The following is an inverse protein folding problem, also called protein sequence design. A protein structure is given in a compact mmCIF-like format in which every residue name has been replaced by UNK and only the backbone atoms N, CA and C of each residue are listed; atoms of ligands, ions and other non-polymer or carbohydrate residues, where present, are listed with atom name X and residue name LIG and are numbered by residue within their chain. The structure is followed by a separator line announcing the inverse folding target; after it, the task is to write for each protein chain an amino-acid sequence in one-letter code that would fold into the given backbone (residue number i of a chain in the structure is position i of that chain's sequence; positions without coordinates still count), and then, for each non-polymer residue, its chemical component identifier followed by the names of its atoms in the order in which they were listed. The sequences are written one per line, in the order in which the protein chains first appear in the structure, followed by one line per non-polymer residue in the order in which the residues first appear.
data_IF_836476131074
#
_entry.id   IF_836476131074
#
_cell.length_a   1.000
_cell.length_b   1.000
_cell.length_c   1.000
_cell.angle_alpha   90.00
_cell.angle_beta   90.00
_cell.angle_gamma   90.00
#
_symmetry.space_group_name_H-M   'P 1'
#
loop_
_entity.id
_entity.type
_entity.pdbx_description
1 polymer ?
#
# COMPACT_ATOMS: atom_id res chain seq x y z
N UNK A 1 52.42 4.37 33.04
CA UNK A 1 51.40 5.35 31.92
C UNK A 1 50.28 3.48 31.64
N UNK A 2 49.54 3.14 32.20
CA UNK A 2 48.95 1.60 32.12
C UNK A 2 47.98 1.93 30.85
N UNK A 3 47.82 1.75 29.90
CA UNK A 3 46.32 1.94 29.29
C UNK A 3 45.22 0.92 29.44
N UNK A 4 44.27 0.83 30.18
CA UNK A 4 43.47 -0.09 30.38
C UNK A 4 42.44 -0.40 29.42
N UNK A 5 42.64 -1.12 28.12
CA UNK A 5 41.06 -1.33 27.24
C UNK A 5 40.09 -2.27 27.95
N UNK A 6 39.32 -1.39 27.89
CA UNK A 6 37.79 -1.47 28.44
C UNK A 6 37.37 -2.60 27.30
N UNK A 7 37.28 -3.86 27.39
CA UNK A 7 36.15 -4.94 26.48
C UNK A 7 35.21 -4.77 26.99
N UNK A 8 34.06 -4.38 25.82
CA UNK A 8 32.89 -4.37 25.61
C UNK A 8 32.53 -5.61 25.60
N UNK A 9 31.66 -6.65 26.23
CA UNK A 9 31.34 -7.63 26.36
C UNK A 9 29.97 -7.01 26.00
N UNK A 10 29.12 -7.79 24.82
CA UNK A 10 27.73 -8.01 24.25
C UNK A 10 26.69 -8.55 25.26
N UNK A 11 25.63 -8.22 25.54
CA UNK A 11 24.52 -9.25 26.74
C UNK A 11 24.33 -10.35 26.19
N UNK A 12 24.41 -11.39 26.70
CA UNK A 12 24.09 -12.69 26.21
C UNK A 12 22.43 -12.66 26.19
N UNK A 13 21.55 -12.84 25.14
CA UNK A 13 20.55 -13.17 25.19
C UNK A 13 20.00 -14.56 26.13
N UNK A 14 19.02 -14.45 26.39
CA UNK A 14 18.25 -16.02 26.54
C UNK A 14 17.98 -16.86 25.37
N UNK A 15 17.52 -18.36 25.79
CA UNK A 15 16.89 -19.22 24.87
C UNK A 15 15.27 -18.59 24.14
N UNK A 16 15.01 -17.73 24.74
CA UNK A 16 13.88 -17.17 24.24
C UNK A 16 13.41 -15.17 23.66
N UNK A 17 14.90 -15.03 23.26
CA UNK A 17 14.97 -13.79 22.90
C UNK A 17 14.48 -12.61 23.53
N UNK A 18 14.30 -12.76 24.58
CA UNK A 18 13.74 -11.64 25.88
C UNK A 18 15.07 -11.33 26.33
N UNK A 19 15.12 -9.88 26.77
CA UNK A 19 16.25 -9.10 27.60
C UNK A 19 15.84 -9.52 28.75
N UNK A 20 15.92 -9.72 30.34
CA UNK A 20 15.00 -9.52 31.51
C UNK A 20 14.85 -8.45 31.26
N UNK A 21 14.17 -8.02 32.57
CA UNK A 21 13.38 -6.98 32.51
C UNK A 21 14.53 -6.25 33.59
N UNK A 22 15.25 -5.63 33.59
CA UNK A 22 15.68 -4.73 34.65
C UNK A 22 15.04 -3.50 35.08
N UNK A 23 15.68 -3.32 36.46
CA UNK A 23 14.33 -2.20 37.40
C UNK A 23 14.72 -0.94 36.77
N UNK A 24 15.69 -0.79 36.22
CA UNK A 24 15.74 0.60 35.54
C UNK A 24 15.29 0.71 34.43
N UNK A 25 14.83 -0.39 33.28
CA UNK A 25 14.90 0.20 32.20
C UNK A 25 13.33 0.15 31.48
N UNK A 26 13.42 0.24 30.21
CA UNK A 26 11.93 0.06 29.70
C UNK A 26 11.10 -0.62 29.83
N UNK A 27 9.76 -1.02 30.34
CA UNK A 27 8.88 -1.91 30.64
C UNK A 27 8.36 -2.36 29.47
N UNK A 28 8.81 -3.52 28.94
CA UNK A 28 8.24 -4.39 27.79
C UNK A 28 7.39 -5.07 28.50
N UNK A 29 6.80 -5.31 29.27
CA UNK A 29 5.37 -5.64 29.79
C UNK A 29 4.24 -4.92 29.59
N UNK A 30 4.68 -3.47 29.63
CA UNK A 30 3.71 -2.25 29.25
C UNK A 30 3.39 -2.23 27.94
N UNK A 31 4.36 -2.36 27.47
CA UNK A 31 5.00 -2.08 25.46
C UNK A 31 3.84 -3.39 25.15
N UNK A 32 3.96 -4.71 25.67
CA UNK A 32 3.11 -5.11 24.99
C UNK A 32 1.54 -5.52 25.51
N UNK A 33 1.41 -4.89 26.71
CA UNK A 33 -0.22 -5.30 27.26
C UNK A 33 -0.81 -3.70 26.14
N UNK A 34 -0.04 -2.76 25.75
CA UNK A 34 -0.23 -1.55 24.76
C UNK A 34 -0.79 -2.17 23.27
N UNK A 35 0.59 -2.79 22.86
CA UNK A 35 0.15 -3.41 21.32
C UNK A 35 -0.88 -4.50 21.52
N UNK A 36 -0.95 -5.32 22.31
CA UNK A 36 -2.04 -6.53 22.43
C UNK A 36 -3.74 -5.22 22.63
N UNK A 37 -3.52 -4.47 23.58
CA UNK A 37 -4.80 -3.57 23.15
C UNK A 37 -5.12 -2.74 21.86
N UNK A 38 -4.32 -2.73 21.35
CA UNK A 38 -4.52 -1.80 20.16
C UNK A 38 -4.69 -2.74 18.97
N UNK A 39 -5.03 -4.25 19.51
CA UNK A 39 -5.39 -5.51 18.53
C UNK A 39 -7.23 -5.84 18.48
N UNK A 40 -7.02 -5.67 19.94
CA UNK A 40 -8.30 -6.04 20.57
C UNK A 40 -9.35 -5.15 20.53
N UNK A 41 -9.09 -3.66 20.79
CA UNK A 41 -9.56 -2.41 20.86
C UNK A 41 -10.05 -1.67 19.42
N UNK A 42 -8.74 -1.32 18.70
CA UNK A 42 -8.74 -0.20 17.95
C UNK A 42 -8.59 -1.04 16.43
N UNK A 43 -8.61 -2.64 16.28
CA UNK A 43 -8.62 -3.91 15.18
C UNK A 43 -7.25 -3.10 14.31
N UNK A 44 -6.36 -2.60 14.83
CA UNK A 44 -5.29 -2.10 13.83
C UNK A 44 -5.18 -3.56 13.18
N UNK A 45 -4.12 -3.27 12.05
CA UNK A 45 -3.87 -4.46 11.37
C UNK A 45 -2.08 -4.90 11.92
N UNK A 46 -2.52 -5.97 11.74
CA UNK A 46 -1.04 -6.66 12.55
C UNK A 46 0.67 -6.06 11.95
N UNK A 47 0.22 -5.29 10.60
CA UNK A 47 1.43 -4.38 10.27
C UNK A 47 1.54 -3.33 10.82
N UNK A 48 0.64 -2.99 11.52
CA UNK A 48 0.61 -1.53 11.89
C UNK A 48 1.52 -1.79 13.38
N UNK A 49 0.78 -2.98 13.94
CA UNK A 49 1.53 -3.02 15.18
C UNK A 49 2.96 -3.69 15.17
N UNK A 50 3.45 -4.59 14.24
CA UNK A 50 4.70 -4.78 13.73
C UNK A 50 5.17 -3.44 13.57
N UNK A 51 4.65 -2.79 13.11
CA UNK A 51 5.81 -1.37 12.79
C UNK A 51 5.71 -0.44 14.46
N UNK A 52 4.62 -0.73 14.79
CA UNK A 52 4.67 -0.03 15.91
C UNK A 52 5.53 -0.44 17.25
N UNK A 53 5.69 -1.94 17.08
CA UNK A 53 6.25 -2.73 17.98
C UNK A 53 8.04 -2.31 17.59
N UNK A 54 8.15 -1.82 16.41
CA UNK A 54 9.83 -1.51 16.28
C UNK A 54 10.31 -0.10 16.88
N UNK A 55 9.12 1.05 16.74
CA UNK A 55 9.42 1.81 17.10
C UNK A 55 9.31 2.20 19.03
N UNK A 56 8.74 1.00 19.51
CA UNK A 56 8.99 0.83 21.12
C UNK A 56 10.32 0.64 21.24
N UNK A 57 10.95 -0.66 20.15
CA UNK A 57 12.02 -0.96 20.13
C UNK A 57 12.97 -0.19 20.44
N UNK A 58 13.03 1.18 19.52
CA UNK A 58 14.13 2.17 19.17
C UNK A 58 13.90 2.94 20.62
N UNK A 59 12.42 2.86 20.68
CA UNK A 59 12.62 4.19 22.37
C UNK A 59 13.28 3.38 23.09
N UNK A 60 13.27 1.95 23.73
CA UNK A 60 13.70 0.91 24.74
C UNK A 60 15.57 1.24 24.32
N UNK A 61 16.07 1.06 23.36
CA UNK A 61 17.47 1.13 23.00
C UNK A 61 17.99 2.46 23.20
N UNK A 62 17.21 3.22 22.69
CA UNK A 62 17.44 4.68 23.37
C UNK A 62 17.40 5.14 24.94
N UNK A 63 16.59 5.12 25.43
CA UNK A 63 16.53 4.49 27.01
C UNK A 63 17.63 3.83 27.66
N UNK A 64 17.42 2.94 27.32
CA UNK A 64 19.01 2.28 27.89
C UNK A 64 20.22 2.46 27.18
N UNK A 65 20.61 3.10 26.42
CA UNK A 65 21.52 4.04 26.01
C UNK A 65 21.97 5.40 27.36
N UNK A 66 20.88 5.53 27.22
CA UNK A 66 20.45 6.93 28.06
C UNK A 66 20.79 7.14 29.66
N UNK A 67 20.28 5.51 29.95
CA UNK A 67 20.29 4.67 31.67
C UNK A 67 19.28 5.37 31.68
N UNK A 68 18.01 5.57 31.57
CA UNK A 68 16.89 6.56 32.10
C UNK A 68 15.96 5.34 31.72
N UNK A 69 15.35 5.05 32.95
CA UNK A 69 14.04 4.38 33.32
C UNK A 69 12.39 5.57 32.22
N UNK A 70 11.45 5.12 31.94
CA UNK A 70 10.50 5.18 31.39
C UNK A 70 9.68 6.24 32.07
N UNK A 71 9.81 6.28 33.48
CA UNK A 71 9.60 7.26 34.42
C UNK A 71 10.06 8.70 34.61
N UNK A 72 11.28 8.53 34.05
CA UNK A 72 11.91 9.76 33.68
C UNK A 72 12.26 10.38 32.69
N UNK A 73 11.34 10.08 31.80
CA UNK A 73 11.20 10.70 30.26
C UNK A 73 10.57 11.51 30.46
N UNK A 74 11.09 12.71 29.74
CA UNK A 74 10.46 14.11 29.91
C UNK A 74 10.74 14.66 28.39
N UNK A 75 10.41 16.00 28.18
CA UNK A 75 10.27 16.65 26.96
C UNK A 75 11.73 16.70 26.29
N UNK A 76 12.62 17.03 27.08
CA UNK A 76 13.85 17.43 26.76
C UNK A 76 14.68 16.16 26.08
N UNK A 77 14.42 14.74 26.76
CA UNK A 77 14.50 13.42 26.48
C UNK A 77 14.03 12.83 25.32
N UNK A 78 12.85 13.28 25.36
CA UNK A 78 12.21 13.22 23.85
C UNK A 78 12.81 13.99 22.57
N UNK A 79 13.38 15.54 22.68
CA UNK A 79 14.10 15.75 21.72
C UNK A 79 15.45 15.66 21.63
N UNK A 80 15.74 14.79 22.36
CA UNK A 80 17.38 14.20 21.83
C UNK A 80 16.86 12.75 21.42
N UNK A 81 15.46 12.27 22.27
CA UNK A 81 15.34 10.64 20.90
C UNK A 81 14.72 11.36 19.47
N UNK A 82 14.56 12.15 19.23
CA UNK A 82 14.19 12.47 17.86
C UNK A 82 15.40 12.79 17.23
N UNK A 83 16.40 13.08 17.52
CA UNK A 83 18.07 13.83 17.27
C UNK A 83 18.49 12.12 16.99
N UNK A 84 18.27 11.21 18.04
CA UNK A 84 19.54 10.24 17.91
C UNK A 84 18.79 9.36 16.78
N UNK A 85 17.32 9.39 16.34
CA UNK A 85 16.55 9.02 15.34
C UNK A 85 17.50 9.52 14.23
N UNK A 86 17.28 10.58 13.97
CA UNK A 86 17.56 11.44 13.13
C UNK A 86 19.22 10.83 12.60
N UNK A 87 19.92 10.96 13.28
CA UNK A 87 21.31 10.66 12.95
C UNK A 87 21.75 8.86 13.10
N UNK A 88 20.34 7.68 13.25
CA UNK A 88 20.56 6.61 12.25
C UNK A 88 20.59 6.45 11.23
N UNK A 89 19.59 7.51 10.54
CA UNK A 89 19.35 7.74 9.20
C UNK A 89 18.04 7.52 9.08
N UNK A 90 17.14 7.50 9.69
CA UNK A 90 15.68 7.65 9.70
C UNK A 90 14.81 8.54 9.00
N UNK A 91 14.49 8.01 7.70
CA UNK A 91 13.45 9.07 7.15
C UNK A 91 12.75 9.92 7.56
N UNK A 92 12.36 11.26 6.47
CA UNK A 92 11.45 12.14 7.96
C UNK A 92 9.40 11.33 8.03
N UNK A 93 9.59 10.64 7.18
CA UNK A 93 7.95 9.57 7.42
C UNK A 93 8.34 8.37 8.36
N UNK A 94 9.52 8.33 8.70
CA UNK A 94 9.77 6.67 9.47
C UNK A 94 9.75 7.82 11.03
N UNK A 95 10.24 8.80 11.17
CA UNK A 95 10.26 9.95 12.17
C UNK A 95 8.51 10.14 12.79
N UNK A 96 7.98 10.55 11.54
CA UNK A 96 6.90 11.30 11.92
C UNK A 96 5.71 9.85 12.62
N UNK A 97 6.02 8.70 11.94
CA UNK A 97 5.14 7.66 13.05
C UNK A 97 5.55 7.08 13.70
N UNK A 98 7.14 6.97 13.77
CA UNK A 98 7.52 7.02 15.59
C UNK A 98 7.31 7.86 16.50
N UNK A 99 7.04 9.10 16.25
CA UNK A 99 6.79 10.28 16.97
C UNK A 99 5.07 10.05 17.52
N UNK A 100 4.41 9.62 16.24
CA UNK A 100 2.72 9.31 16.30
C UNK A 100 2.69 7.95 17.36
N UNK A 101 3.71 6.96 16.84
CA UNK A 101 2.90 6.14 18.01
C UNK A 101 3.65 5.91 19.14
N UNK A 102 4.91 6.77 19.10
CA UNK A 102 5.06 7.28 20.68
C UNK A 102 4.48 7.92 21.58
N UNK A 103 3.87 9.02 21.26
CA UNK A 103 3.21 10.06 21.72
C UNK A 103 1.36 9.11 22.04
N UNK A 104 0.78 7.95 21.63
CA UNK A 104 -0.09 7.22 21.58
C UNK A 104 -0.03 6.24 22.77
N UNK A 105 1.31 5.46 22.75
CA UNK A 105 1.77 4.65 23.98
C UNK A 105 1.80 5.53 25.37
N UNK A 106 2.54 6.76 25.56
CA UNK A 106 2.74 7.99 26.40
C UNK A 106 1.41 8.25 26.96
N UNK A 107 0.65 8.21 26.02
CA UNK A 107 -0.82 8.99 26.50
C UNK A 107 -1.59 7.57 27.11
N UNK A 108 -1.57 6.20 26.71
CA UNK A 108 -2.12 5.45 26.96
C UNK A 108 -1.29 5.63 28.42
N UNK A 109 0.35 5.26 28.79
CA UNK A 109 0.80 4.98 30.33
C UNK A 109 0.40 6.08 31.07
N UNK A 110 -0.32 7.05 30.73
CA UNK A 110 -0.84 8.27 31.32
C UNK A 110 -2.51 7.94 31.91
N UNK A 111 -2.93 7.06 30.95
CA UNK A 111 -4.22 6.79 31.43
C UNK A 111 -4.31 5.45 32.27
N UNK A 112 -3.31 5.00 32.59
CA UNK A 112 -3.36 3.94 33.64
C UNK A 112 -2.32 4.28 34.71
N UNK A 113 -1.68 5.39 34.83
CA UNK A 113 -1.00 5.65 35.78
C UNK A 113 0.36 5.44 36.22
N UNK A 114 0.68 4.92 34.70
CA UNK A 114 2.23 4.41 34.63
C UNK A 114 3.56 6.12 34.44
N UNK A 115 2.72 7.17 34.12
CA UNK A 115 3.50 8.03 33.87
C UNK A 115 2.58 9.16 34.65
N UNK A 116 2.76 10.18 35.23
CA UNK A 116 2.30 11.33 35.29
C UNK A 116 1.74 12.48 34.88
N UNK A 117 2.81 12.77 33.21
CA UNK A 117 2.30 13.40 32.29
C UNK A 117 2.86 12.35 31.02
N UNK A 118 2.28 13.09 29.28
CA UNK A 118 2.75 12.61 28.56
C UNK A 118 3.83 13.50 28.02
N UNK A 119 5.51 13.87 28.02
CA UNK A 119 6.42 14.25 27.93
C UNK A 119 6.21 14.63 26.04
N UNK A 120 5.57 13.58 25.41
CA UNK A 120 5.33 13.67 23.89
C UNK A 120 4.39 14.71 23.32
N UNK A 121 3.31 15.31 24.48
CA UNK A 121 2.16 15.77 24.03
C UNK A 121 2.55 16.86 23.00
N UNK A 122 3.45 18.05 23.08
CA UNK A 122 3.55 19.22 22.72
C UNK A 122 4.65 19.01 21.57
N UNK A 123 5.03 17.90 21.45
CA UNK A 123 6.37 17.91 20.46
C UNK A 123 5.29 17.67 19.10
N UNK A 124 5.84 18.79 18.21
CA UNK A 124 5.71 18.70 16.78
C UNK A 124 5.91 17.87 15.63
N UNK A 125 5.15 16.97 15.39
CA UNK A 125 5.02 15.82 14.44
C UNK A 125 5.77 16.91 13.09
N UNK A 126 7.22 16.46 12.75
CA UNK A 126 7.81 16.59 11.62
C UNK A 126 6.79 16.98 10.68
N UNK A 127 6.57 18.36 9.86
CA UNK A 127 5.72 18.50 8.20
C UNK A 127 6.31 17.83 7.72
N UNK A 128 5.75 16.34 7.03
CA UNK A 128 6.26 15.64 6.08
C UNK A 128 5.62 17.00 5.06
N UNK A 129 6.51 17.15 3.97
CA UNK A 129 6.41 17.80 2.88
C UNK A 129 5.19 17.53 1.95
N UNK A 130 4.37 17.90 2.25
CA UNK A 130 2.69 17.69 1.39
C UNK A 130 3.33 17.85 0.01
N UNK A 131 3.98 16.66 -0.47
CA UNK A 131 4.04 16.27 -1.82
C UNK A 131 2.86 16.22 -1.92
N UNK A 132 2.01 17.02 -2.40
CA UNK A 132 0.75 16.34 -3.77
C UNK A 132 1.15 14.98 -4.13
N UNK A 133 -0.16 14.20 -3.92
CA UNK A 133 0.77 13.23 -4.59
C UNK A 133 0.70 12.60 -6.03
N UNK A 134 1.30 12.43 -6.20
CA UNK A 134 2.03 12.47 -8.14
C UNK A 134 0.97 11.83 -8.58
N UNK A 135 0.01 12.48 -9.02
CA UNK A 135 -1.10 12.50 -10.05
C UNK A 135 0.05 11.53 -11.58
N UNK A 136 -0.83 10.83 -12.25
CA UNK A 136 -0.46 10.17 -13.63
C UNK A 136 -1.16 11.03 -14.43
N UNK A 137 -0.95 11.99 -15.37
CA UNK A 137 -1.83 11.93 -16.41
C UNK A 137 -2.51 11.36 -17.05
N UNK A 138 -3.58 11.52 -18.03
CA UNK A 138 -4.24 10.19 -18.64
C UNK A 138 -3.27 9.68 -20.14
N UNK A 139 -2.13 10.84 -20.68
CA UNK A 139 -1.71 10.71 -21.49
C UNK A 139 0.10 9.32 -20.94
N UNK A 140 0.28 9.81 -19.33
CA UNK A 140 1.32 8.69 -18.67
C UNK A 140 0.75 7.35 -18.57
N UNK A 141 -0.68 7.17 -18.55
CA UNK A 141 -1.69 6.29 -17.85
C UNK A 141 -1.39 5.14 -19.24
N UNK A 142 -1.90 5.84 -20.24
CA UNK A 142 -1.87 5.06 -21.30
C UNK A 142 -0.56 4.38 -21.88
N UNK A 143 0.66 5.44 -21.71
CA UNK A 143 2.05 4.70 -22.12
C UNK A 143 2.26 3.67 -20.96
N UNK A 144 2.08 3.55 -20.03
CA UNK A 144 2.19 2.58 -18.76
C UNK A 144 1.95 1.38 -19.17
N UNK A 145 0.52 1.43 -19.60
CA UNK A 145 -0.60 0.72 -19.96
C UNK A 145 0.16 -0.33 -21.14
N UNK A 146 0.63 0.20 -21.83
CA UNK A 146 0.69 0.02 -23.55
C UNK A 146 2.34 -0.35 -23.53
N UNK A 147 3.43 0.17 -22.31
CA UNK A 147 4.53 -0.16 -22.17
C UNK A 147 5.38 -1.75 -22.08
N UNK A 148 3.80 -2.83 -21.54
CA UNK A 148 4.31 -4.14 -21.17
C UNK A 148 4.72 -4.94 -22.90
N UNK A 149 5.03 -5.72 -23.11
CA UNK A 149 5.71 -6.36 -24.25
C UNK A 149 4.52 -7.18 -25.08
N UNK A 150 3.33 -6.67 -25.98
CA UNK A 150 2.26 -7.85 -25.82
C UNK A 150 2.57 -8.40 -26.81
N UNK A 151 3.82 -9.33 -27.12
CA UNK A 151 4.31 -10.34 -27.91
C UNK A 151 4.54 -11.33 -26.71
N UNK A 152 5.25 -11.40 -25.72
CA UNK A 152 5.54 -12.01 -24.78
C UNK A 152 4.33 -12.81 -23.94
N UNK A 153 4.15 -13.87 -23.10
CA UNK A 153 3.56 -14.15 -22.41
C UNK A 153 3.48 -13.17 -20.75
N UNK A 154 4.80 -13.03 -20.67
CA UNK A 154 5.10 -12.21 -19.71
C UNK A 154 4.32 -10.97 -19.80
N UNK A 155 4.71 -9.86 -20.92
CA UNK A 155 4.01 -8.74 -21.29
C UNK A 155 2.63 -8.98 -21.12
N UNK A 156 1.84 -9.60 -21.84
CA UNK A 156 0.52 -10.24 -22.15
C UNK A 156 0.00 -9.68 -20.65
N UNK A 157 0.67 -10.67 -19.21
CA UNK A 157 -0.06 -10.79 -18.74
C UNK A 157 0.40 -9.51 -17.41
N UNK A 158 1.48 -8.85 -17.60
CA UNK A 158 1.78 -6.78 -16.89
C UNK A 158 0.92 -6.26 -17.72
N UNK A 159 0.49 -6.60 -19.03
CA UNK A 159 -0.61 -5.55 -19.76
C UNK A 159 -1.72 -5.51 -18.82
N UNK A 160 -2.41 -7.33 -18.44
CA UNK A 160 -3.81 -6.99 -17.94
C UNK A 160 -3.54 -6.96 -16.65
N UNK A 161 -2.38 -6.86 -15.84
CA UNK A 161 -2.28 -6.86 -14.15
C UNK A 161 -2.11 -4.97 -14.23
N UNK A 162 -1.72 -3.88 -14.81
CA UNK A 162 -1.56 -2.88 -15.33
C UNK A 162 -3.04 -2.34 -15.18
N UNK A 163 -3.75 -3.17 -16.45
CA UNK A 163 -4.97 -2.45 -16.81
C UNK A 163 -5.71 -2.91 -15.76
N UNK A 164 -6.13 -4.10 -15.20
CA UNK A 164 -7.07 -3.83 -14.02
C UNK A 164 -6.85 -2.96 -12.93
N UNK A 165 -5.34 -2.75 -12.27
CA UNK A 165 -4.89 -2.23 -11.31
C UNK A 165 -5.45 -0.85 -11.47
N UNK A 166 -5.37 -0.45 -12.50
CA UNK A 166 -5.82 0.61 -12.94
C UNK A 166 -7.08 1.40 -12.93
N UNK A 167 -7.91 0.28 -14.07
CA UNK A 167 -9.37 0.07 -14.05
C UNK A 167 -10.07 0.27 -12.61
N UNK A 168 -9.93 -0.31 -11.70
CA UNK A 168 -10.75 -0.88 -10.16
C UNK A 168 -9.84 -0.38 -9.04
N UNK A 169 -8.93 0.40 -9.40
CA UNK A 169 -8.23 1.68 -8.73
C UNK A 169 -7.83 0.49 -7.32
N UNK A 170 -7.52 -0.82 -7.40
CA UNK A 170 -7.05 -1.94 -6.70
C UNK A 170 -5.94 -1.33 -5.78
N UNK A 171 -5.94 -2.24 -4.44
CA UNK A 171 -4.78 -1.94 -3.68
C UNK A 171 -3.60 -3.46 -4.11
N UNK A 172 -2.53 -3.19 -4.05
CA UNK A 172 -1.12 -4.37 -4.55
C UNK A 172 -1.99 -5.30 -3.80
N UNK A 173 -1.89 -5.35 -2.32
CA UNK A 173 -2.67 -6.41 -1.44
C UNK A 173 -3.93 -7.66 -2.46
N UNK A 174 -4.52 -6.54 -2.72
CA UNK A 174 -6.17 -7.14 -3.28
C UNK A 174 -5.86 -7.35 -4.13
N UNK A 175 -5.14 -7.39 -5.70
CA UNK A 175 -4.49 -7.67 -6.61
C UNK A 175 -3.87 -8.86 -6.39
N UNK A 176 -2.80 -9.13 -5.84
CA UNK A 176 -2.35 -9.92 -5.76
C UNK A 176 -3.00 -11.62 -4.98
N UNK A 177 -3.98 -11.12 -3.94
CA UNK A 177 -5.42 -12.15 -3.79
C UNK A 177 -6.15 -12.24 -4.27
N UNK A 178 -6.40 -11.63 -5.28
CA UNK A 178 -7.19 -11.62 -6.52
C UNK A 178 -7.53 -13.53 -6.84
N UNK A 179 -8.60 -13.62 -7.25
CA UNK A 179 -8.92 -15.19 -7.61
C UNK A 179 -9.74 -15.43 -8.56
N UNK A 180 -9.64 -15.97 -10.00
CA UNK A 180 -10.43 -15.86 -10.81
C UNK A 180 -11.72 -15.70 -11.22
N UNK A 181 -12.55 -16.47 -10.17
CA UNK A 181 -14.16 -16.28 -9.77
C UNK A 181 -14.48 -15.01 -9.04
N UNK A 182 -13.36 -14.42 -8.43
CA UNK A 182 -13.75 -13.01 -8.32
C UNK A 182 -13.93 -12.01 -9.14
N UNK A 183 -13.81 -12.06 -10.50
CA UNK A 183 -14.00 -11.83 -12.08
C UNK A 183 -15.49 -12.15 -13.06
N UNK A 184 -16.27 -11.35 -12.95
CA UNK A 184 -17.67 -11.85 -13.65
C UNK A 184 -17.23 -10.50 -15.15
N UNK A 185 -16.67 -11.35 -15.43
CA UNK A 185 -16.24 -10.70 -17.08
C UNK A 185 -17.45 -10.23 -17.81
N UNK A 186 -18.90 -11.28 -17.70
CA UNK A 186 -19.65 -11.19 -18.53
C UNK A 186 -20.28 -9.34 -18.30
N UNK A 187 -20.36 -9.18 -17.14
CA UNK A 187 -20.84 -8.37 -16.41
C UNK A 187 -20.36 -7.29 -16.25
N UNK A 188 -18.67 -7.00 -16.42
CA UNK A 188 -17.94 -6.40 -16.85
C UNK A 188 -17.59 -5.68 -15.29
N UNK A 189 -17.44 -6.70 -14.11
CA UNK A 189 -17.41 -6.26 -12.77
C UNK A 189 -16.07 -7.22 -12.16
N UNK A 190 -15.77 -6.34 -11.26
CA UNK A 190 -14.58 -7.36 -9.88
C UNK A 190 -14.87 -6.86 -8.76
N UNK A 191 -15.03 -8.30 -8.22
CA UNK A 191 -15.23 -8.36 -6.59
C UNK A 191 -13.95 -8.49 -6.07
N UNK A 192 -13.99 -7.31 -5.00
CA UNK A 192 -12.32 -7.03 -4.08
C UNK A 192 -12.81 -6.96 -2.88
N UNK A 193 -11.66 -7.82 -2.03
CA UNK A 193 -12.03 -8.05 -0.69
C UNK A 193 -11.29 -7.05 0.03
N UNK A 194 -11.53 -6.27 0.70
CA UNK A 194 -10.68 -5.05 1.64
C UNK A 194 -10.64 -5.41 2.95
N UNK A 195 -10.24 -4.85 3.63
CA UNK A 195 -9.62 -5.08 5.59
C UNK A 195 -11.29 -5.49 5.98
N UNK A 196 -11.52 -6.32 6.91
CA UNK A 196 -12.19 -7.24 7.95
C UNK A 196 -13.12 -7.85 6.66
N UNK A 197 -13.18 -8.09 6.11
CA UNK A 197 -13.87 -9.05 4.91
C UNK A 197 -15.06 -8.30 4.51
N UNK A 198 -14.68 -6.63 3.97
CA UNK A 198 -15.34 -5.80 3.44
C UNK A 198 -15.58 -6.23 1.94
N UNK A 199 -16.41 -6.90 1.41
CA UNK A 199 -16.47 -6.96 -0.11
C UNK A 199 -16.97 -5.33 -1.03
N UNK A 200 -16.42 -5.02 -1.89
CA UNK A 200 -16.82 -4.57 -3.09
C UNK A 200 -16.98 -4.74 -4.51
N UNK A 201 -17.32 -3.73 -5.03
CA UNK A 201 -17.82 -4.64 -6.82
C UNK A 201 -17.58 -3.23 -7.48
N UNK A 202 -16.54 -3.54 -8.34
CA UNK A 202 -16.10 -2.60 -8.84
C UNK A 202 -16.53 -2.55 -10.39
N UNK A 203 -17.08 -1.80 -11.34
CA UNK A 203 -17.04 -2.35 -12.41
C UNK A 203 -15.69 -1.94 -13.45
N UNK A 204 -15.71 -2.44 -14.54
CA UNK A 204 -14.49 -2.55 -15.74
C UNK A 204 -14.90 -1.83 -16.78
N UNK A 205 -14.18 -1.05 -17.19
CA UNK A 205 -14.15 -0.93 -18.87
C UNK A 205 -13.97 -1.73 -19.37
N UNK A 206 -14.27 -1.71 -21.16
CA UNK A 206 -14.14 -2.80 -22.20
C UNK A 206 -12.86 -3.01 -22.28
N UNK A 207 -11.89 -2.04 -22.24
CA UNK A 207 -10.74 -2.33 -22.28
C UNK A 207 -9.96 -3.53 -21.32
N UNK A 208 -10.25 -3.00 -20.14
CA UNK A 208 -9.77 -3.91 -18.95
C UNK A 208 -10.42 -5.25 -19.27
N UNK A 209 -11.82 -5.67 -19.70
CA UNK A 209 -12.69 -6.75 -19.75
C UNK A 209 -11.69 -7.86 -20.92
N UNK A 210 -11.65 -7.11 -22.04
CA UNK A 210 -11.20 -7.81 -23.33
C UNK A 210 -9.71 -8.53 -22.41
N UNK A 211 -8.48 -7.25 -22.50
CA UNK A 211 -7.34 -7.84 -22.14
C UNK A 211 -7.48 -8.75 -20.84
N UNK A 212 -8.17 -8.72 -19.37
CA UNK A 212 -8.46 -10.10 -18.66
C UNK A 212 -9.00 -10.99 -19.33
N UNK A 213 -9.86 -10.98 -20.16
CA UNK A 213 -10.83 -12.40 -20.96
C UNK A 213 -9.31 -13.32 -21.76
N UNK A 214 -8.70 -12.45 -22.34
CA UNK A 214 -7.48 -12.93 -23.45
C UNK A 214 -6.52 -13.48 -22.23
N UNK A 215 -6.00 -12.77 -21.52
CA UNK A 215 -5.47 -13.53 -19.85
C UNK A 215 -5.38 -14.34 -19.62
N UNK A 216 -6.67 -14.76 -19.24
CA UNK A 216 -7.76 -15.52 -18.13
C UNK A 216 -7.24 -16.94 -18.98
N UNK A 217 -7.99 -16.94 -20.19
CA UNK A 217 -7.81 -17.87 -21.48
C UNK A 217 -7.27 -18.48 -22.51
N UNK A 218 -6.36 -17.55 -22.63
CA UNK A 218 -5.20 -17.79 -23.25
C UNK A 218 -3.78 -17.50 -22.74
N UNK A 219 -3.51 -17.22 -21.85
CA UNK A 219 -2.33 -16.72 -21.59
C UNK A 219 -1.92 -17.19 -19.92
N UNK A 220 -2.83 -17.43 -18.97
CA UNK A 220 -2.62 -17.71 -17.70
C UNK A 220 -2.58 -19.19 -17.60
N UNK A 221 -3.03 -19.85 -18.41
CA UNK A 221 -2.88 -21.76 -18.72
C UNK A 221 -1.61 -21.83 -19.31
N UNK A 222 -0.91 -20.90 -19.97
CA UNK A 222 0.59 -21.19 -19.83
C UNK A 222 1.36 -21.17 -18.79
N UNK A 223 1.35 -20.52 -17.53
CA UNK A 223 2.33 -20.27 -16.64
C UNK A 223 1.73 -22.07 -15.61
N UNK A 224 1.03 -22.35 -15.93
CA UNK A 224 0.88 -24.15 -15.28
C UNK A 224 0.43 -23.79 -13.75
N UNK A 225 -0.57 -23.11 -13.63
CA UNK A 225 -1.58 -22.53 -12.41
C UNK A 225 -0.81 -23.62 -11.07
N UNK A 226 -0.23 -23.50 -10.15
CA UNK A 226 0.03 -24.16 -9.13
C UNK A 226 -0.67 -23.29 -7.90
N UNK A 227 -1.25 -21.94 -7.80
CA UNK A 227 -2.12 -21.23 -7.08
C UNK A 227 -3.28 -21.31 -7.86
N UNK A 228 -4.48 -20.84 -7.25
CA UNK A 228 -6.01 -19.84 -7.70
C UNK A 228 -6.10 -18.60 -7.31
N UNK A 229 -4.81 -17.95 -8.29
CA UNK A 229 -4.52 -16.53 -8.03
C UNK A 229 -4.59 -16.15 -9.73
N UNK A 230 -5.26 -15.04 -9.87
CA UNK A 230 -5.61 -14.34 -11.13
C UNK A 230 -3.92 -14.24 -11.66
N UNK A 231 -2.98 -13.82 -11.15
CA UNK A 231 -1.69 -13.07 -11.24
C UNK A 231 -0.66 -13.99 -10.92
N UNK A 232 -0.10 -14.79 -12.24
CA UNK A 232 1.02 -15.70 -11.48
C UNK A 232 2.48 -15.64 -12.30
N UNK A 233 3.31 -15.56 -11.50
CA UNK A 233 4.73 -15.87 -11.61
C UNK A 233 5.21 -17.09 -12.52
N UNK A 234 6.42 -17.11 -12.76
CA UNK A 234 6.83 -18.08 -14.12
C UNK A 234 6.88 -19.57 -13.40
N UNK A 235 6.68 -19.54 -12.01
CA UNK A 235 6.60 -20.93 -11.54
C UNK A 235 5.23 -21.30 -11.32
N UNK A 236 3.96 -20.55 -11.62
CA UNK A 236 3.00 -20.86 -11.47
C UNK A 236 2.27 -20.46 -9.92
N UNK A 237 2.66 -19.43 -9.23
CA UNK A 237 2.54 -19.41 -7.81
C UNK A 237 1.96 -17.58 -7.93
N UNK A 238 1.35 -17.41 -7.06
CA UNK A 238 0.90 -15.59 -7.27
C UNK A 238 2.04 -15.00 -6.97
N UNK A 239 1.58 -13.77 -8.16
CA UNK A 239 2.87 -12.45 -7.86
C UNK A 239 2.92 -11.95 -6.30
N UNK A 240 4.18 -11.70 -5.70
CA UNK A 240 4.48 -10.69 -4.62
C UNK A 240 4.32 -9.29 -4.53
N UNK A 241 4.19 -8.74 -3.46
CA UNK A 241 3.97 -7.25 -3.62
C UNK A 241 5.30 -7.05 -3.86
N UNK A 242 6.29 -7.12 -3.42
CA UNK A 242 7.30 -6.64 -3.96
C UNK A 242 7.37 -7.05 -5.70
N UNK A 243 7.16 -7.96 -5.93
CA UNK A 243 6.99 -8.32 -7.60
C UNK A 243 6.31 -7.05 -8.29
N UNK A 244 5.27 -6.91 -8.14
CA UNK A 244 4.06 -6.00 -8.82
C UNK A 244 4.69 -4.77 -8.78
N UNK A 245 5.71 -4.42 -7.75
CA UNK A 245 6.15 -3.06 -7.38
C UNK A 245 7.45 -2.55 -8.14
N UNK A 246 7.69 -4.21 -8.39
CA UNK A 246 9.64 -4.03 -9.30
C UNK A 246 8.75 -3.59 -10.82
N UNK A 247 7.53 -4.39 -10.59
CA UNK A 247 6.63 -4.28 -12.83
C UNK A 247 6.27 -3.13 -12.82
N UNK A 248 5.76 -2.34 -11.63
CA UNK A 248 5.19 -1.36 -11.92
C UNK A 248 6.47 -0.15 -12.09
N UNK A 249 7.44 -0.06 -11.20
CA UNK A 249 8.21 0.98 -11.54
C UNK A 249 9.51 0.75 -13.18
N UNK A 250 9.23 -0.77 -13.50
CA UNK A 250 10.40 -0.70 -14.76
C UNK A 250 9.34 -0.40 -16.01
N UNK A 251 7.95 -0.35 -15.87
CA UNK A 251 7.23 0.13 -16.85
C UNK A 251 6.99 1.64 -16.82
N UNK A 252 7.45 1.75 -16.00
CA UNK A 252 6.95 3.76 -15.70
C UNK A 252 8.28 4.16 -16.35
N UNK A 253 9.47 3.62 -16.06
CA UNK A 253 10.57 3.50 -16.66
C UNK A 253 10.40 3.82 -18.04
N UNK A 254 10.34 2.32 -18.87
CA UNK A 254 9.95 2.30 -19.99
C UNK A 254 8.94 3.47 -20.76
N UNK A 255 7.97 3.28 -20.01
CA UNK A 255 6.49 4.79 -20.46
C UNK A 255 7.55 6.07 -20.22
N UNK A 256 9.13 6.41 -20.12
CA UNK A 256 9.66 7.48 -19.80
C UNK A 256 8.90 8.40 -18.85
N UNK A 257 8.05 7.76 -17.64
CA UNK A 257 7.86 8.78 -16.62
C UNK A 257 8.92 8.29 -15.58
N UNK A 258 9.60 9.53 -15.16
CA UNK A 258 10.28 10.28 -14.52
C UNK A 258 10.07 10.69 -12.79
N UNK A 259 8.55 10.81 -12.96
CA UNK A 259 8.42 11.15 -11.24
C UNK A 259 8.44 9.65 -10.09
N UNK A 260 7.99 9.94 -8.95
CA UNK A 260 7.86 8.95 -8.35
C UNK A 260 6.53 8.09 -8.16
N UNK A 261 6.86 6.67 -8.61
CA UNK A 261 5.48 6.17 -9.00
C UNK A 261 5.27 4.86 -8.14
N UNK A 262 4.09 4.57 -7.56
CA UNK A 262 4.07 3.80 -6.48
C UNK A 262 2.50 3.10 -6.85
N UNK A 263 2.39 1.49 -6.61
CA UNK A 263 1.21 0.83 -6.61
C UNK A 263 -0.07 2.16 -5.93
N UNK A 264 0.47 3.02 -4.87
CA UNK A 264 -0.95 3.88 -4.55
C UNK A 264 -1.19 5.32 -5.75
N UNK A 265 0.07 5.00 -6.25
CA UNK A 265 -0.40 6.24 -7.58
C UNK A 265 -0.74 6.13 -8.25
N UNK A 266 -1.45 4.54 -8.61
CA UNK A 266 -2.23 4.50 -9.78
C UNK A 266 -3.56 4.36 -9.49
N UNK A 267 -3.71 4.11 -8.03
CA UNK A 267 -5.20 4.37 -6.89
C UNK A 267 -5.58 6.06 -7.20
N UNK A 268 -4.88 6.65 -6.56
CA UNK A 268 -5.38 7.75 -6.72
C UNK A 268 -5.16 8.56 -7.78
N UNK A 269 -4.44 8.27 -8.76
CA UNK A 269 -4.78 8.72 -10.29
C UNK A 269 -6.10 8.13 -10.98
N UNK A 270 -6.70 6.97 -10.48
CA UNK A 270 -8.43 6.47 -10.46
C UNK A 270 -9.02 7.04 -9.97
N UNK A 271 -8.72 7.39 -8.66
CA UNK A 271 -9.63 8.41 -7.90
C UNK A 271 -9.56 10.04 -8.64
N UNK A 272 -9.00 10.49 -9.46
CA UNK A 272 -8.38 11.81 -9.75
C UNK A 272 -9.37 11.73 -11.02
N UNK A 273 -8.76 11.11 -11.35
CA UNK A 273 -9.44 10.77 -13.13
C UNK A 273 -10.98 10.44 -13.07
N UNK A 274 -11.60 10.10 -12.22
CA UNK A 274 -13.09 9.75 -12.08
C UNK A 274 -13.48 11.21 -11.91
N UNK A 275 -13.53 11.63 -10.89
CA UNK A 275 -13.45 12.97 -10.07
C UNK A 275 -13.60 14.35 -11.10
N UNK A 276 -12.20 14.26 -12.16
CA UNK A 276 -12.13 14.91 -13.16
C UNK A 276 -12.90 14.62 -14.44
N UNK A 277 -12.98 13.70 -14.19
CA UNK A 277 -14.70 13.08 -15.24
C UNK A 277 -15.62 13.52 -15.04
N UNK A 278 -16.23 13.93 -13.87
CA UNK A 278 -16.86 14.82 -13.55
C UNK A 278 -18.18 13.50 -12.37
N UNK A 279 -17.61 12.65 -12.04
CA UNK A 279 -17.92 11.73 -10.83
C UNK A 279 -17.95 12.10 -9.44
N UNK A 280 -19.10 12.01 -8.83
CA UNK A 280 -18.96 12.89 -6.94
C UNK A 280 -18.10 11.79 -6.41
N UNK A 281 -17.57 12.65 -5.12
CA UNK A 281 -16.64 12.20 -4.45
C UNK A 281 -17.44 10.74 -3.70
N UNK A 282 -18.39 10.71 -3.39
CA UNK A 282 -19.24 9.45 -2.46
C UNK A 282 -19.15 8.98 -3.59
N UNK A 283 -19.31 8.77 -4.70
CA UNK A 283 -18.95 7.16 -5.62
C UNK A 283 -17.84 7.02 -5.77
N UNK A 284 -17.09 8.11 -6.15
CA UNK A 284 -15.41 7.47 -5.72
C UNK A 284 -15.05 7.20 -4.62
N UNK A 285 -15.13 7.38 -3.18
CA UNK A 285 -15.46 6.71 -1.77
C UNK A 285 -15.78 5.30 -1.77
N UNK A 286 -16.81 4.90 -2.42
CA UNK A 286 -17.26 4.05 -2.41
C UNK A 286 -16.90 2.55 -3.28
N UNK A 287 -15.77 2.78 -4.27
CA UNK A 287 -15.76 2.48 -5.26
C UNK A 287 -13.84 1.93 -4.74
N UNK A 288 -13.43 2.99 -4.21
CA UNK A 288 -12.36 2.77 -3.52
C UNK A 288 -12.50 2.36 -2.01
N UNK A 289 -13.64 1.99 -1.33
CA UNK A 289 -14.12 1.38 0.03
C UNK A 289 -13.37 1.68 1.18
N UNK A 290 -13.24 2.85 1.41
CA UNK A 290 -13.17 3.70 2.69
C UNK A 290 -14.09 3.22 3.96
N UNK A 291 -13.53 2.75 4.72
CA UNK A 291 -13.68 2.14 5.88
C UNK A 291 -14.74 2.18 6.31
N UNK A 292 -15.14 3.71 6.51
CA UNK A 292 -16.27 4.16 7.25
C UNK A 292 -17.63 4.74 7.56
N UNK A 293 -17.96 3.14 6.31
CA UNK A 293 -19.56 3.36 5.85
C UNK A 293 -19.43 1.92 5.84
N UNK A 294 -20.51 1.67 6.54
CA UNK A 294 -21.11 0.32 6.96
C UNK A 294 -21.74 -0.39 5.72
N UNK A 295 -21.06 -1.31 5.39
CA UNK A 295 -21.06 -2.38 3.92
C UNK A 295 -22.22 -3.07 3.60
N UNK A 296 -23.34 -2.67 4.60
CA UNK A 296 -24.61 -3.72 4.28
C UNK A 296 -25.32 -2.55 3.67
N UNK A 297 -25.41 -1.17 4.31
CA UNK A 297 -26.13 -0.57 3.29
C UNK A 297 -26.17 -0.07 1.75
N UNK A 298 -24.75 -0.48 1.16
CA UNK A 298 -24.42 0.01 0.27
C UNK A 298 -24.56 -0.83 -1.23
N UNK A 299 -25.11 -2.09 -1.13
CA UNK A 299 -25.80 -3.00 -1.95
C UNK A 299 -27.03 -3.66 -2.03
N UNK A 300 -27.44 -2.53 -2.51
CA UNK A 300 -28.82 -2.56 -3.37
C UNK A 300 -28.42 -2.35 -4.66
N UNK A 301 -29.36 -3.28 -5.43
CA UNK A 301 -29.45 -3.41 -6.99
C UNK A 301 -28.95 -2.33 -7.71
N UNK A 302 -29.88 -1.53 -7.51
CA UNK A 302 -30.15 0.09 -7.39
C UNK A 302 -29.21 0.93 -7.79
N UNK A 303 -27.80 0.91 -6.96
CA UNK A 303 -26.58 1.50 -6.37
C UNK A 303 -25.28 0.98 -7.30
N UNK A 304 -25.44 -0.70 -7.45
CA UNK A 304 -24.79 -0.88 -8.44
C UNK A 304 -24.73 -0.45 -9.71
N UNK A 305 -25.87 -0.41 -10.57
CA UNK A 305 -26.03 0.18 -11.42
C UNK A 305 -25.78 1.35 -11.31
N UNK A 306 -26.07 2.01 -10.76
CA UNK A 306 -25.83 3.87 -10.64
C UNK A 306 -24.38 3.97 -10.75
N UNK A 307 -23.14 3.15 -9.75
CA UNK A 307 -22.07 3.00 -10.39
C UNK A 307 -21.72 2.93 -11.52
N UNK A 308 -22.18 1.24 -12.30
CA UNK A 308 -21.58 1.34 -13.69
C UNK A 308 -22.33 2.35 -14.71
N UNK A 309 -22.88 3.34 -14.18
CA UNK A 309 -23.16 4.42 -14.91
C UNK A 309 -22.39 5.26 -14.97
N UNK A 310 -21.99 5.72 -14.23
CA UNK A 310 -21.24 6.99 -13.16
C UNK A 310 -19.76 6.21 -14.15
N UNK A 311 -18.81 4.70 -14.14
CA UNK A 311 -18.35 4.84 -14.37
C UNK A 311 -18.04 4.23 -15.65
N UNK A 312 -19.31 4.07 -16.72
CA UNK A 312 -19.47 4.19 -18.07
C UNK A 312 -19.46 5.57 -18.50
N UNK A 313 -19.99 6.54 -17.84
CA UNK A 313 -20.45 7.51 -18.81
C UNK A 313 -18.70 8.37 -18.09
N UNK A 314 -17.87 8.28 -16.99
CA UNK A 314 -16.60 8.57 -16.55
C UNK A 314 -15.61 7.51 -16.55
N UNK A 315 -15.44 7.07 -17.48
CA UNK A 315 -14.08 5.85 -17.64
C UNK A 315 -13.12 7.01 -17.61
N UNK A 316 -12.12 5.79 -16.39
CA UNK A 316 -11.13 6.38 -16.27
C UNK A 316 -9.84 6.87 -17.41
N UNK A 317 -10.23 5.84 -18.60
CA UNK A 317 -9.02 6.30 -19.18
C UNK A 317 -10.30 7.01 -20.94
N UNK A 318 -9.43 7.97 -21.25
CA UNK A 318 -10.36 8.18 -22.87
C UNK A 318 -10.22 7.29 -23.49
N UNK A 319 -11.55 7.35 -24.28
CA UNK A 319 -12.19 5.80 -25.27
C UNK A 319 -11.92 6.48 -26.39
N UNK A 320 -9.87 6.75 -26.80
CA UNK A 320 -9.36 6.54 -27.93
C UNK A 320 -9.05 5.38 -28.73
N UNK A 321 -9.74 4.92 -29.67
CA UNK A 321 -9.58 4.16 -30.76
C UNK A 321 -7.97 3.50 -30.54
N UNK A 322 -8.00 1.82 -30.17
CA UNK A 322 -7.02 1.82 -30.88
C UNK A 322 -7.04 1.58 -32.49
N UNK A 323 -5.81 1.80 -33.21
CA UNK A 323 -5.77 1.94 -34.37
C UNK A 323 -6.09 0.58 -34.59
N UNK A 324 -7.45 0.43 -35.29
CA UNK A 324 -7.73 -1.38 -36.09
C UNK A 324 -6.68 -1.27 -36.88
N UNK A 325 -6.83 -2.83 -37.17
CA UNK A 325 -5.77 -3.48 -38.12
C UNK A 325 -5.53 -3.14 -39.56
N UNK A 326 -6.49 -2.16 -40.05
CA UNK A 326 -6.76 -1.79 -41.46
C UNK A 326 -5.67 -0.58 -41.81
N UNK A 327 -4.68 0.00 -40.94
CA UNK A 327 -3.87 1.33 -41.32
C UNK A 327 -3.01 0.83 -42.15
N UNK A 328 -2.84 -1.00 -42.21
CA UNK A 328 -1.57 -0.95 -43.47
C UNK A 328 -2.00 -0.48 -44.47
N UNK A 329 -1.41 0.59 -45.46
CA UNK A 329 -1.35 1.67 -46.26
C UNK A 329 -1.23 0.44 -47.91
N UNK A 330 -2.07 0.92 -48.75
CA UNK A 330 -1.87 -0.23 -50.07
C UNK A 330 -0.85 0.52 -50.55
N UNK A 331 -0.17 -0.31 -50.83
CA UNK A 331 1.17 0.01 -51.91
C UNK A 331 0.01 0.56 -53.15
N UNK A 332 -0.18 1.96 -53.73
CA UNK A 332 -0.32 2.70 -54.68
C UNK A 332 0.21 2.06 -56.17
N UNK A 333 0.14 0.97 -56.91
CA UNK A 333 0.51 0.91 -58.37
C UNK A 333 0.80 2.13 -59.22
N UNK A 334 2.22 2.27 -58.86
CA UNK A 334 2.71 3.36 -60.00
C UNK A 334 2.87 2.48 -61.37
N UNK A 335 2.17 2.45 -62.68
CA UNK A 335 2.82 1.40 -63.48
C UNK A 335 2.06 2.63 -64.64
N UNK A 336 2.98 3.93 -65.05
CA UNK A 336 2.82 4.15 -66.49
C UNK A 336 3.86 5.07 -66.80
#
# INVERSE_FOLDING_TARGET
MKTTTRIHASPVSDKNGQRPDTPAGFPARLASRWLDGLIAERGLSRNTVAAYRQDLDALRDFLDELETPLSGLDDENIMLFIAWLRKRGDATRTLARRISSLRSFLAWCVERGELASNPAALIDTPKLPSLLPDVLTQDEIVRLLNAPDATSKLGLRDRAMLELLYAAGMRVSELIELQPIDLDLQRGVVRIFGKGSKERLVPLHDAAVIRMAEYLKIVRPLFTPVEDRVFLNRSGNGLSRQGVWKLVKRYALEAGIRKPISPHTFRHSFATHLLEGGADLRSVQILLGHADMSATELYTHVQSERLLQIHRKYPPRPQHAEPGPDDASSPEDDLS
#
